data_IF_325367169582
#
_entry.id   IF_325367169582
#
_cell.length_a   1.000
_cell.length_b   1.000
_cell.length_c   1.000
_cell.angle_alpha   90.00
_cell.angle_beta   90.00
_cell.angle_gamma   90.00
#
_symmetry.space_group_name_H-M   'P 1'
#
loop_
_entity.id
_entity.type
_entity.pdbx_description
1 polymer ?
#
# COMPACT_ATOMS: atom_id res chain seq x y z
N UNK A 1 -0.18 12.59 3.59
CA UNK A 1 1.14 13.27 4.77
C UNK A 1 2.11 13.44 3.13
N UNK A 2 2.43 14.94 2.78
CA UNK A 2 3.62 15.00 1.70
C UNK A 2 4.40 16.22 2.07
N UNK A 3 5.67 15.78 1.69
CA UNK A 3 6.86 16.46 2.04
C UNK A 3 7.70 17.21 2.93
N UNK A 4 7.02 16.41 4.33
CA UNK A 4 7.17 16.69 5.42
C UNK A 4 8.74 16.35 6.14
N UNK A 5 9.49 17.30 6.21
CA UNK A 5 10.55 18.11 6.57
C UNK A 5 11.07 19.11 7.61
N UNK A 6 11.66 19.04 8.08
CA UNK A 6 12.02 20.32 9.23
C UNK A 6 13.91 20.38 9.19
N UNK A 7 13.93 21.60 9.77
CA UNK A 7 15.24 21.70 10.32
C UNK A 7 15.77 21.34 11.28
N UNK A 8 17.11 20.47 11.40
CA UNK A 8 17.37 19.74 12.73
C UNK A 8 18.85 20.21 13.04
N UNK A 9 18.74 20.32 14.00
CA UNK A 9 19.95 20.82 15.23
C UNK A 9 21.32 19.81 14.96
N UNK A 10 21.12 18.64 15.27
CA UNK A 10 21.50 17.32 15.46
C UNK A 10 21.51 16.64 13.99
N UNK A 11 21.03 17.22 13.03
CA UNK A 11 20.81 15.73 11.95
C UNK A 11 21.15 16.64 10.29
N UNK A 12 20.49 17.71 10.61
CA UNK A 12 20.29 19.00 9.20
C UNK A 12 19.29 19.53 9.23
N UNK A 13 18.83 17.97 8.54
CA UNK A 13 17.33 17.80 8.43
C UNK A 13 17.05 16.71 8.89
N UNK A 14 15.13 16.54 9.33
CA UNK A 14 14.84 15.75 10.12
C UNK A 14 13.32 15.73 9.76
N UNK A 15 12.64 14.88 10.80
CA UNK A 15 11.48 14.74 10.12
C UNK A 15 10.66 13.76 9.60
N UNK A 16 9.48 12.86 10.39
CA UNK A 16 9.02 11.83 9.70
C UNK A 16 7.50 12.48 9.10
N UNK A 17 6.80 11.29 8.23
CA UNK A 17 5.37 11.97 8.44
C UNK A 17 4.20 11.75 10.11
N UNK A 18 4.86 11.03 10.99
CA UNK A 18 4.87 10.69 11.97
C UNK A 18 6.48 10.40 13.37
N UNK A 19 6.00 11.38 14.36
CA UNK A 19 6.84 10.95 15.48
C UNK A 19 5.94 10.59 16.55
N UNK A 20 6.43 9.62 17.34
CA UNK A 20 6.27 9.69 18.72
C UNK A 20 6.99 9.84 19.82
N UNK A 21 7.46 10.87 20.49
CA UNK A 21 8.48 11.19 20.68
C UNK A 21 7.58 11.32 22.87
N UNK A 22 8.05 10.10 23.54
CA UNK A 22 7.79 10.07 25.60
C UNK A 22 9.19 11.28 25.55
N UNK A 23 8.52 11.89 26.95
CA UNK A 23 9.72 12.62 27.50
C UNK A 23 9.24 13.12 29.04
N UNK A 24 10.42 13.42 29.48
CA UNK A 24 10.00 13.32 31.64
C UNK A 24 9.72 12.51 31.95
N UNK A 25 9.48 10.62 31.84
CA UNK A 25 9.11 9.86 32.30
C UNK A 25 7.70 9.86 31.80
N UNK A 26 7.10 10.21 31.01
CA UNK A 26 5.55 10.02 30.26
C UNK A 26 5.38 8.82 29.66
N UNK A 27 4.35 8.13 29.81
CA UNK A 27 4.26 7.26 28.98
C UNK A 27 3.36 7.38 27.71
N UNK A 28 3.66 7.49 26.43
CA UNK A 28 2.67 7.35 25.48
C UNK A 28 2.28 5.88 25.33
N UNK A 29 0.54 6.32 25.22
CA UNK A 29 0.35 4.41 24.69
C UNK A 29 -1.26 4.64 24.15
N UNK A 30 -1.50 3.41 22.98
CA UNK A 30 -2.78 3.28 22.65
C UNK A 30 -2.45 4.05 21.35
N UNK A 31 -1.34 4.51 20.97
CA UNK A 31 -1.27 5.66 19.50
C UNK A 31 -2.31 4.57 18.36
N UNK A 32 -2.52 5.12 17.34
CA UNK A 32 -3.37 4.16 16.30
C UNK A 32 -3.09 5.76 14.91
N UNK A 33 -2.01 5.08 14.40
CA UNK A 33 -1.78 5.58 12.85
C UNK A 33 -2.01 4.62 11.93
N UNK A 34 -3.44 4.76 11.22
CA UNK A 34 -4.14 4.08 10.25
C UNK A 34 -4.66 4.69 9.35
N UNK A 35 -4.51 4.09 8.11
CA UNK A 35 -5.19 4.12 6.56
C UNK A 35 -4.91 5.57 5.84
N UNK A 36 -3.20 5.89 6.35
CA UNK A 36 -3.02 6.55 6.01
C UNK A 36 -2.19 7.23 4.44
N UNK A 37 -2.20 8.16 3.59
CA UNK A 37 -1.61 8.08 2.99
C UNK A 37 -0.23 9.12 3.00
N UNK A 38 0.86 8.65 2.70
CA UNK A 38 2.34 9.44 2.89
C UNK A 38 3.37 9.38 1.54
N UNK A 39 3.91 10.43 1.08
CA UNK A 39 5.16 10.37 0.23
C UNK A 39 5.70 11.77 0.11
N UNK A 40 7.24 11.31 0.28
CA UNK A 40 8.37 12.01 -0.18
C UNK A 40 8.66 12.93 1.02
N UNK A 41 8.65 12.14 2.57
CA UNK A 41 8.91 12.94 3.71
C UNK A 41 10.07 12.32 3.90
N UNK A 42 11.07 12.67 5.11
CA UNK A 42 12.49 12.75 5.52
C UNK A 42 12.04 10.81 6.36
N UNK A 43 11.51 10.74 6.46
CA UNK A 43 11.11 9.50 7.24
C UNK A 43 9.46 9.30 6.76
N UNK A 44 9.08 8.13 7.65
CA UNK A 44 7.46 7.81 7.64
C UNK A 44 7.15 8.02 9.13
N UNK A 45 7.76 6.95 9.99
CA UNK A 45 7.36 7.18 11.38
C UNK A 45 9.30 7.26 12.48
N UNK A 46 9.18 8.04 13.26
CA UNK A 46 9.97 8.23 14.08
C UNK A 46 9.38 7.28 15.53
N UNK A 47 10.10 6.97 16.46
CA UNK A 47 9.87 6.19 17.84
C UNK A 47 11.04 6.90 18.76
N UNK A 48 10.73 7.25 19.91
CA UNK A 48 11.76 8.17 20.46
C UNK A 48 11.45 8.62 21.82
N UNK A 49 12.54 9.26 22.32
CA UNK A 49 12.12 10.38 23.64
C UNK A 49 13.45 10.55 24.58
N UNK A 50 13.58 10.92 25.79
CA UNK A 50 14.14 11.15 26.40
C UNK A 50 13.43 11.40 27.94
N UNK A 51 14.48 10.96 29.11
CA UNK A 51 14.03 11.43 30.12
C UNK A 51 12.93 10.36 30.87
N UNK A 52 13.63 8.71 30.17
CA UNK A 52 12.77 8.10 31.31
C UNK A 52 11.58 7.72 30.95
N UNK A 53 11.39 8.10 29.36
CA UNK A 53 9.34 8.24 28.68
C UNK A 53 9.55 6.82 28.31
N UNK A 54 8.06 5.76 27.71
CA UNK A 54 7.88 4.92 27.88
C UNK A 54 6.97 5.28 26.80
N UNK A 55 6.88 4.13 25.38
CA UNK A 55 6.27 3.84 24.32
C UNK A 55 5.46 2.84 24.37
N UNK A 56 4.26 2.52 24.37
CA UNK A 56 3.82 0.99 24.59
C UNK A 56 2.21 1.15 23.65
N UNK A 57 1.44 0.26 23.51
CA UNK A 57 0.37 -0.25 22.57
C UNK A 57 0.20 0.81 21.55
N UNK A 58 1.00 0.63 20.39
CA UNK A 58 0.89 1.35 19.37
C UNK A 58 0.89 0.83 18.11
N UNK A 59 -0.25 1.53 17.43
CA UNK A 59 -0.72 0.14 16.09
C UNK A 59 -0.41 1.06 14.77
N UNK A 60 0.39 0.54 14.29
CA UNK A 60 0.78 1.46 12.65
C UNK A 60 0.09 0.34 11.74
N UNK A 61 -0.94 0.58 11.35
CA UNK A 61 -2.43 -0.23 9.56
C UNK A 61 -2.50 0.29 8.76
N UNK A 62 -2.97 -0.26 7.67
CA UNK A 62 -3.52 -0.05 6.61
C UNK A 62 -2.57 1.50 5.87
N UNK A 63 -1.57 1.74 6.54
CA UNK A 63 -1.12 2.89 5.76
C UNK A 63 -0.15 2.72 4.32
N UNK A 64 -0.36 3.71 4.06
CA UNK A 64 0.77 3.24 2.14
C UNK A 64 1.63 4.36 2.34
N UNK A 65 2.75 4.09 2.04
CA UNK A 65 4.34 5.01 2.31
C UNK A 65 4.71 4.60 1.05
N UNK A 66 5.31 5.96 0.67
CA UNK A 66 6.07 6.05 -0.88
C UNK A 66 7.02 6.86 -0.80
N UNK A 67 8.25 6.70 -1.05
CA UNK A 67 9.22 7.60 -0.95
C UNK A 67 10.07 8.32 0.04
N UNK A 68 9.65 7.83 1.29
CA UNK A 68 10.02 8.68 2.24
C UNK A 68 11.59 8.24 3.51
N UNK A 69 12.35 7.73 2.48
CA UNK A 69 13.75 7.30 2.71
C UNK A 69 13.47 6.10 3.61
N UNK A 70 13.28 6.41 5.37
CA UNK A 70 13.22 5.65 6.50
C UNK A 70 11.52 5.17 6.72
N UNK A 71 10.91 3.91 6.65
CA UNK A 71 9.71 3.89 6.96
C UNK A 71 10.01 3.68 8.83
N UNK A 72 10.69 3.05 9.31
CA UNK A 72 10.82 3.30 10.63
C UNK A 72 12.22 3.71 11.07
N UNK A 73 12.31 4.50 12.04
CA UNK A 73 13.36 4.73 13.06
C UNK A 73 12.78 4.50 14.48
N UNK A 74 13.84 3.82 15.44
CA UNK A 74 13.30 3.50 16.30
C UNK A 74 14.82 3.46 17.68
N UNK A 75 14.90 4.56 18.49
CA UNK A 75 15.41 4.82 19.26
C UNK A 75 14.92 3.91 20.63
N UNK A 76 16.08 2.88 20.77
CA UNK A 76 15.80 1.83 22.34
C UNK A 76 16.80 1.96 23.03
N UNK A 77 17.85 3.27 23.07
CA UNK A 77 18.73 3.96 23.67
C UNK A 77 19.86 4.76 23.40
N UNK A 78 20.70 5.18 24.01
CA UNK A 78 21.38 6.45 23.78
C UNK A 78 20.22 7.94 23.95
N UNK A 79 21.13 9.33 23.70
CA UNK A 79 20.07 10.08 23.91
C UNK A 79 18.53 10.46 23.63
N UNK A 80 18.37 9.51 22.75
CA UNK A 80 16.74 9.50 22.21
C UNK A 80 16.24 8.66 22.66
N UNK A 81 16.65 7.80 23.21
CA UNK A 81 16.27 6.00 23.68
C UNK A 81 14.93 6.30 24.95
N UNK A 82 13.68 5.27 24.35
CA UNK A 82 12.94 5.53 25.38
C UNK A 82 12.15 4.14 25.59
N UNK A 83 11.99 3.36 26.72
CA UNK A 83 11.30 2.22 26.81
C UNK A 83 10.35 1.76 25.92
N UNK A 84 10.24 0.98 25.03
CA UNK A 84 9.80 0.69 23.68
C UNK A 84 8.87 -0.81 23.98
N UNK A 85 7.37 -0.85 23.77
CA UNK A 85 6.62 -2.67 23.94
C UNK A 85 5.72 -2.19 23.33
N UNK A 86 4.95 -3.37 22.64
CA UNK A 86 3.94 -3.20 22.28
C UNK A 86 3.53 -2.74 20.80
N UNK A 87 4.39 -2.56 20.26
CA UNK A 87 4.33 -1.56 18.43
C UNK A 87 4.15 -2.99 17.82
N UNK A 88 3.21 -2.62 17.00
CA UNK A 88 2.35 -3.75 16.09
C UNK A 88 2.64 -2.63 14.40
N UNK A 89 2.92 -3.35 13.26
CA UNK A 89 3.08 -3.07 12.02
C UNK A 89 2.18 -3.74 11.46
N UNK A 90 0.88 -3.59 10.92
CA UNK A 90 -0.01 -4.22 10.47
C UNK A 90 -0.46 -4.10 9.11
N UNK A 91 -0.74 -4.77 8.28
CA UNK A 91 -1.46 -4.26 6.62
C UNK A 91 -0.95 -2.96 6.03
N UNK A 92 0.41 -2.85 6.13
CA UNK A 92 0.88 -1.49 5.80
C UNK A 92 1.29 -1.98 4.39
N UNK A 93 1.50 -0.85 2.96
CA UNK A 93 2.15 -0.84 1.73
C UNK A 93 3.13 0.24 1.81
N UNK A 94 4.64 -0.48 1.76
CA UNK A 94 5.13 0.33 1.95
C UNK A 94 6.58 0.38 0.52
N UNK A 95 6.37 1.48 -0.41
CA UNK A 95 7.41 1.45 -1.68
C UNK A 95 8.56 2.80 -1.53
N UNK A 96 9.44 2.29 -1.12
CA UNK A 96 10.54 2.95 -1.54
C UNK A 96 11.78 2.57 -2.72
N UNK A 97 11.41 3.62 -3.92
CA UNK A 97 11.84 2.98 -5.14
C UNK A 97 13.22 3.94 -4.74
N UNK A 98 13.87 4.60 -4.17
CA UNK A 98 14.96 5.20 -4.00
C UNK A 98 16.01 4.72 -3.41
N UNK A 99 16.78 5.25 -2.79
CA UNK A 99 18.05 4.72 -2.59
C UNK A 99 18.49 4.88 -0.57
N UNK A 100 18.87 3.82 0.00
CA UNK A 100 18.93 3.62 1.60
C UNK A 100 19.98 3.01 2.21
N UNK A 101 20.19 3.36 3.52
CA UNK A 101 21.06 2.33 4.18
C UNK A 101 20.38 1.22 5.05
N UNK A 102 19.12 1.51 5.60
CA UNK A 102 17.98 0.87 6.21
C UNK A 102 16.75 1.03 5.74
N UNK A 103 15.59 0.62 5.97
CA UNK A 103 14.25 0.64 6.16
C UNK A 103 13.53 0.97 7.23
N UNK A 104 14.27 0.14 7.88
CA UNK A 104 13.85 0.22 9.31
C UNK A 104 15.42 -0.02 10.39
N UNK A 105 15.92 1.32 11.01
CA UNK A 105 16.64 1.40 11.44
C UNK A 105 16.35 1.58 13.52
N UNK A 106 17.14 0.83 13.96
CA UNK A 106 17.16 0.32 15.69
C UNK A 106 18.12 1.48 15.71
N UNK A 107 18.24 2.13 17.18
CA UNK A 107 18.86 3.02 17.59
C UNK A 107 19.34 2.94 19.01
N UNK A 108 21.20 2.76 19.45
CA UNK A 108 21.29 2.81 20.77
C UNK A 108 20.53 1.11 21.65
N UNK A 109 20.10 0.56 20.56
CA UNK A 109 19.42 -0.77 21.19
C UNK A 109 18.90 -1.58 20.08
N UNK A 110 18.56 -3.01 21.00
CA UNK A 110 17.94 -4.16 19.77
C UNK A 110 16.49 -4.05 20.55
N UNK A 111 15.60 -4.45 18.96
CA UNK A 111 14.41 -4.93 19.55
C UNK A 111 14.23 -6.64 20.43
N UNK A 112 13.75 -6.42 20.92
CA UNK A 112 12.84 -8.24 21.13
C UNK A 112 11.06 -8.42 20.45
N UNK A 113 11.41 -9.62 20.51
CA UNK A 113 9.63 -9.59 20.28
C UNK A 113 8.04 -9.17 21.18
N UNK A 114 8.93 -8.51 21.87
CA UNK A 114 7.83 -7.64 22.87
C UNK A 114 8.36 -6.67 22.58
N UNK A 115 8.95 -5.95 21.81
CA UNK A 115 9.19 -4.27 21.00
C UNK A 115 8.23 -4.29 19.77
N UNK A 116 8.46 -5.26 19.08
CA UNK A 116 7.61 -4.89 17.72
C UNK A 116 6.98 -6.35 17.22
N UNK A 117 5.83 -6.45 16.67
CA UNK A 117 5.38 -7.80 15.89
C UNK A 117 5.03 -6.74 14.28
N UNK A 118 5.65 -7.36 13.25
CA UNK A 118 5.81 -7.07 11.93
C UNK A 118 5.06 -7.48 10.90
N UNK A 119 3.39 -7.34 10.47
CA UNK A 119 2.81 -8.81 9.88
C UNK A 119 1.90 -7.91 8.84
N UNK A 120 1.59 -9.02 7.69
CA UNK A 120 0.55 -8.52 7.10
C UNK A 120 1.52 -7.90 5.49
N UNK A 121 2.23 -7.44 5.87
CA UNK A 121 3.14 -5.62 5.34
C UNK A 121 3.73 -6.35 3.67
N UNK A 122 3.26 -4.93 3.05
CA UNK A 122 4.17 -5.31 1.42
C UNK A 122 5.56 -4.73 1.72
N UNK A 123 6.67 -4.89 1.69
CA UNK A 123 7.55 -3.71 1.04
C UNK A 123 8.02 -4.08 0.16
N UNK A 124 8.18 -3.26 -1.10
CA UNK A 124 8.65 -3.30 -2.17
C UNK A 124 10.32 -2.08 -2.05
N UNK A 125 11.65 -2.26 -2.20
CA UNK A 125 12.51 -1.64 -1.68
C UNK A 125 13.19 -1.57 -2.62
N UNK A 126 13.91 -0.33 -3.05
CA UNK A 126 14.63 0.14 -3.96
C UNK A 126 16.70 -0.55 -3.61
N UNK A 127 17.33 -0.10 -3.63
CA UNK A 127 18.43 -0.11 -3.43
C UNK A 127 19.24 0.58 -2.23
N UNK A 128 18.89 -0.55 -1.36
CA UNK A 128 18.96 -0.43 -0.03
C UNK A 128 19.89 -1.08 0.72
N UNK A 129 21.27 -0.80 1.65
CA UNK A 129 21.92 -1.92 1.90
C UNK A 129 21.23 -2.74 2.79
N UNK A 130 20.44 -2.55 3.71
CA UNK A 130 19.72 -3.09 4.51
C UNK A 130 18.36 -2.87 4.45
N UNK A 131 17.26 -4.00 4.65
CA UNK A 131 15.96 -3.65 5.07
C UNK A 131 15.76 -2.95 6.72
N UNK A 132 16.28 -4.21 7.25
CA UNK A 132 16.63 -3.85 8.63
C UNK A 132 18.16 -4.06 8.94
N UNK A 133 18.45 -2.66 10.28
CA UNK A 133 19.64 -2.97 10.78
C UNK A 133 20.21 -3.82 12.10
N UNK A 134 18.85 -4.23 12.71
CA UNK A 134 18.61 -5.56 13.93
C UNK A 134 17.56 -6.41 13.62
N UNK A 135 17.86 -7.16 14.03
CA UNK A 135 16.81 -8.83 13.90
C UNK A 135 16.32 -8.76 15.54
N UNK A 136 15.72 -9.65 16.01
CA UNK A 136 14.99 -9.83 17.59
C UNK A 136 13.69 -9.39 17.71
N UNK A 137 12.95 -8.78 16.93
CA UNK A 137 11.33 -8.28 16.72
C UNK A 137 10.66 -9.79 16.30
N UNK A 138 9.40 -9.90 16.21
CA UNK A 138 8.67 -10.51 15.56
C UNK A 138 8.32 -10.16 14.65
N UNK A 139 7.89 -11.28 13.50
CA UNK A 139 7.79 -11.07 12.18
C UNK A 139 7.03 -11.98 11.42
N UNK A 140 6.11 -12.13 10.82
CA UNK A 140 5.41 -13.11 10.44
C UNK A 140 4.33 -12.62 8.95
N UNK A 141 4.12 -13.64 7.98
CA UNK A 141 2.93 -13.35 6.61
C UNK A 141 3.62 -11.72 6.40
N UNK A 142 5.08 -11.18 5.79
CA UNK A 142 4.91 -10.04 5.65
C UNK A 142 5.10 -10.38 4.06
N UNK A 143 5.31 -9.48 2.43
CA UNK A 143 5.75 -10.11 1.51
C UNK A 143 6.97 -8.67 1.43
N UNK A 144 8.02 -9.44 1.25
CA UNK A 144 9.42 -8.73 1.17
C UNK A 144 9.84 -8.62 -0.78
N UNK A 145 9.82 -7.75 -1.26
CA UNK A 145 10.50 -7.27 -2.81
C UNK A 145 11.91 -6.72 -2.71
N UNK A 146 13.11 -6.50 -2.67
CA UNK A 146 14.39 -6.23 -2.69
C UNK A 146 14.74 -6.28 -4.24
N UNK A 147 14.57 -5.30 -4.55
CA UNK A 147 14.32 -4.56 -6.14
C UNK A 147 16.04 -4.85 -6.52
N UNK A 148 17.06 -4.38 -5.37
CA UNK A 148 18.61 -4.59 -5.85
C UNK A 148 19.18 -6.01 -4.64
N UNK A 149 19.65 -6.46 -5.64
CA UNK A 149 20.22 -8.07 -5.39
C UNK A 149 21.26 -7.90 -4.31
N UNK A 150 21.79 -6.19 -4.16
CA UNK A 150 22.63 -6.25 -2.66
C UNK A 150 21.72 -6.31 -1.57
N UNK A 151 20.31 -5.70 -1.39
CA UNK A 151 19.73 -5.33 -0.72
C UNK A 151 19.42 -6.78 0.16
N UNK A 152 19.78 -6.90 1.78
CA UNK A 152 20.33 -7.32 2.91
C UNK A 152 18.81 -7.57 3.57
N UNK A 153 18.13 -8.61 4.06
CA UNK A 153 16.52 -8.46 5.36
C UNK A 153 17.40 -7.75 6.55
N UNK A 154 18.63 -8.11 6.59
CA UNK A 154 18.84 -7.97 7.86
C UNK A 154 18.71 -8.99 8.96
N UNK A 155 18.21 -9.99 8.71
CA UNK A 155 17.73 -11.25 9.44
C UNK A 155 16.85 -12.38 8.53
N UNK A 156 17.13 -13.72 9.23
CA UNK A 156 16.97 -14.76 8.03
C UNK A 156 15.07 -15.02 7.70
N UNK A 157 14.56 -15.13 6.47
CA UNK A 157 13.19 -15.26 6.10
C UNK A 157 12.25 -16.24 6.78
N UNK A 158 11.42 -16.16 7.92
CA UNK A 158 10.78 -16.93 8.30
C UNK A 158 9.53 -17.51 7.33
N UNK A 159 10.05 -18.55 5.98
CA UNK A 159 8.91 -19.07 5.44
C UNK A 159 7.84 -19.70 5.89
N UNK A 160 8.57 -20.57 7.00
CA UNK A 160 7.39 -21.23 8.10
C UNK A 160 6.61 -19.97 8.85
N UNK A 161 6.50 -18.99 8.75
CA UNK A 161 5.91 -18.36 9.56
C UNK A 161 4.72 -16.91 8.23
N UNK A 162 4.58 -17.90 7.32
CA UNK A 162 4.06 -17.25 5.56
C UNK A 162 4.78 -15.96 5.01
N UNK A 163 6.29 -15.48 5.89
CA UNK A 163 6.40 -14.36 4.90
C UNK A 163 7.10 -15.10 3.33
N UNK A 164 7.05 -14.49 2.80
CA UNK A 164 7.40 -14.50 0.90
C UNK A 164 8.72 -13.03 0.64
N UNK A 165 9.26 -13.63 -0.34
CA UNK A 165 10.29 -12.43 -1.18
C UNK A 165 9.10 -13.13 -2.53
N UNK A 166 9.17 -11.82 -3.63
CA UNK A 166 8.75 -11.28 -4.51
C UNK A 166 8.34 -10.48 -4.65
N UNK A 167 7.71 -9.71 -5.97
CA UNK A 167 6.69 -8.99 -6.78
C UNK A 167 5.63 -8.82 -6.16
N UNK A 168 5.22 -7.73 -5.82
CA UNK A 168 4.07 -7.48 -5.12
C UNK A 168 2.62 -7.56 -6.38
N UNK A 169 3.21 -7.36 -7.39
CA UNK A 169 2.26 -7.30 -8.98
C UNK A 169 1.12 -5.98 -8.25
N UNK A 170 1.88 -4.91 -8.34
CA UNK A 170 0.91 -3.36 -7.96
C UNK A 170 0.03 -3.48 -9.49
N UNK A 171 -1.30 -2.83 -9.52
CA UNK A 171 -2.01 -2.83 -10.96
C UNK A 171 -1.24 -1.69 -11.82
N UNK A 172 -0.80 -0.41 -11.14
CA UNK A 172 0.04 0.50 -11.65
C UNK A 172 0.85 0.99 -10.49
N UNK A 173 2.17 0.78 -9.91
CA UNK A 173 2.60 1.36 -9.46
C UNK A 173 3.72 2.80 -9.74
N UNK A 174 3.61 2.76 -10.68
CA UNK A 174 4.55 4.24 -11.45
C UNK A 174 3.17 5.32 -11.66
N UNK A 175 1.62 5.00 -11.80
CA UNK A 175 0.58 5.89 -11.49
C UNK A 175 0.26 6.01 -9.97
N UNK A 176 0.91 4.78 -8.79
CA UNK A 176 0.65 4.90 -6.88
C UNK A 176 -0.64 4.56 -7.43
N UNK A 177 -1.53 3.48 -8.03
CA UNK A 177 -2.41 2.18 -8.04
C UNK A 177 -1.45 1.08 -7.41
N UNK A 178 -1.71 0.93 -6.11
CA UNK A 178 -0.66 0.06 -5.44
C UNK A 178 -2.57 -1.11 -4.89
N UNK A 179 -3.17 -1.23 -5.32
CA UNK A 179 -4.16 -2.70 -5.38
C UNK A 179 -3.31 -4.09 -6.38
N UNK A 180 -3.90 -4.95 -6.14
CA UNK A 180 -3.05 -5.99 -5.81
C UNK A 180 -3.66 -6.37 -7.65
N UNK A 181 -2.59 -7.30 -8.32
CA UNK A 181 -3.12 -7.93 -9.35
C UNK A 181 -3.31 -9.32 -9.25
N UNK A 182 -4.07 -9.76 -10.09
CA UNK A 182 -4.67 -11.40 -9.65
C UNK A 182 -3.55 -12.52 -9.53
N UNK A 183 -1.97 -12.26 -10.09
CA UNK A 183 -0.89 -13.01 -9.67
C UNK A 183 -0.02 -12.85 -8.47
N UNK A 184 -0.66 -11.76 -7.94
CA UNK A 184 0.45 -11.08 -6.65
C UNK A 184 0.46 -12.71 -5.40
N UNK A 185 1.76 -12.45 -5.29
CA UNK A 185 2.30 -13.49 -3.80
C UNK A 185 1.59 -12.91 -2.96
N UNK A 186 0.97 -11.41 -2.91
CA UNK A 186 0.20 -11.14 -1.16
C UNK A 186 -0.76 -11.50 -1.34
N UNK A 187 -1.46 -11.99 -1.89
CA UNK A 187 -2.69 -12.35 -2.45
C UNK A 187 -3.10 -14.00 -1.12
N UNK A 188 -4.16 -13.73 -0.46
CA UNK A 188 -4.23 -14.64 0.34
C UNK A 188 -3.77 -15.54 1.07
N UNK A 189 -2.23 -14.55 1.72
CA UNK A 189 -1.00 -14.84 2.02
C UNK A 189 -0.77 -14.09 3.40
N UNK A 190 -1.65 -13.65 3.88
CA UNK A 190 -2.14 -12.62 5.48
C UNK A 190 -2.44 -13.66 6.53
N UNK A 191 -2.59 -13.12 7.56
CA UNK A 191 -3.26 -13.86 8.75
C UNK A 191 -4.16 -12.85 9.04
N UNK A 192 -5.59 -13.40 9.50
CA UNK A 192 -6.40 -12.65 10.49
C UNK A 192 -6.19 -12.05 11.26
N UNK A 193 -5.74 -11.08 11.73
CA UNK A 193 -5.60 -10.08 13.03
C UNK A 193 -6.64 -9.36 13.62
N UNK A 194 -8.24 -9.50 13.37
CA UNK A 194 -9.28 -9.12 13.73
C UNK A 194 -9.92 -8.24 12.98
N UNK A 195 -9.14 -7.40 11.97
CA UNK A 195 -9.44 -6.69 10.92
C UNK A 195 -10.77 -6.65 10.01
N UNK A 196 -11.77 -6.02 10.22
CA UNK A 196 -12.82 -6.29 9.05
C UNK A 196 -13.09 -5.48 7.56
N UNK A 197 -11.86 -4.20 7.28
CA UNK A 197 -11.78 -3.94 6.52
C UNK A 197 -10.42 -3.72 6.15
N UNK A 198 -9.98 -2.85 4.82
CA UNK A 198 -9.02 -2.55 4.28
C UNK A 198 -8.45 -1.06 4.04
N UNK A 199 -7.62 -0.49 3.48
CA UNK A 199 -7.48 1.00 3.35
C UNK A 199 -8.50 1.33 2.70
N UNK A 200 -9.12 0.46 1.43
CA UNK A 200 -10.24 1.54 0.50
C UNK A 200 -11.74 1.21 1.04
N UNK A 201 -11.48 0.23 2.39
CA UNK A 201 -13.39 0.10 2.75
C UNK A 201 -13.85 -1.64 2.05
N UNK A 202 -12.56 -2.13 2.14
CA UNK A 202 -13.41 -3.24 0.95
C UNK A 202 -13.02 -4.71 2.08
N UNK A 203 -13.96 -5.66 2.34
CA UNK A 203 -14.01 -6.72 3.52
C UNK A 203 -12.81 -7.71 3.08
N UNK A 204 -12.51 -7.45 4.35
CA UNK A 204 -11.03 -8.69 4.21
C UNK A 204 -11.30 -10.24 4.25
N UNK A 205 -12.45 -10.82 3.95
CA UNK A 205 -13.05 -11.74 3.89
C UNK A 205 -14.03 -11.97 2.70
N UNK A 206 -12.90 -11.58 1.31
CA UNK A 206 -13.36 -11.83 -0.05
C UNK A 206 -12.95 -13.01 -0.90
N UNK A 207 -11.54 -13.32 0.37
CA UNK A 207 -10.91 -14.64 0.16
C UNK A 207 -10.90 -15.74 1.15
N UNK A 208 -9.83 -16.65 0.83
CA UNK A 208 -9.77 -17.57 2.18
C UNK A 208 -9.26 -17.07 3.03
N UNK A 209 -7.72 -16.21 3.03
CA UNK A 209 -7.26 -15.37 4.08
C UNK A 209 -6.62 -13.92 3.56
N UNK A 210 -6.77 -12.61 4.75
CA UNK A 210 -6.32 -11.27 4.19
C UNK A 210 -5.60 -11.57 3.49
N UNK A 211 -5.17 -10.72 2.67
CA UNK A 211 -4.12 -10.13 1.86
C UNK A 211 -2.97 -9.62 2.72
N UNK A 212 -2.00 -9.31 1.98
CA UNK A 212 -0.43 -8.64 2.91
C UNK A 212 -0.96 -7.40 2.22
N UNK A 213 -0.86 -6.14 3.04
CA UNK A 213 -0.58 -5.07 2.43
C UNK A 213 -1.66 -4.14 3.22
N UNK A 214 -1.79 -3.12 2.64
CA UNK A 214 -3.41 -2.29 2.34
C UNK A 214 -4.13 -2.30 2.06
N UNK A 215 -4.27 -3.27 0.81
CA UNK A 215 -5.76 -3.16 -0.03
C UNK A 215 -5.75 -4.89 -0.61
N UNK A 216 -7.04 -4.63 -0.13
CA UNK A 216 -7.46 -6.39 -0.66
C UNK A 216 -7.73 -6.62 -2.11
N UNK A 217 -6.85 -7.71 -2.47
CA UNK A 217 -7.62 -7.93 -3.69
C UNK A 217 -9.12 -8.25 -4.10
N UNK A 218 -9.45 -7.56 -5.05
CA UNK A 218 -11.18 -7.97 -5.08
C UNK A 218 -11.03 -8.64 -6.53
N UNK A 219 -11.34 -10.19 -6.47
CA UNK A 219 -11.54 -10.88 -8.06
C UNK A 219 -12.42 -10.08 -8.39
N UNK A 220 -12.49 -9.74 -9.70
CA UNK A 220 -13.28 -9.01 -11.12
C UNK A 220 -14.32 -10.64 -11.43
N UNK A 221 -15.04 -10.22 -11.26
CA UNK A 221 -16.31 -11.01 -11.80
C UNK A 221 -15.98 -11.40 -13.09
N UNK A 222 -16.30 -13.26 -13.33
CA UNK A 222 -15.88 -12.91 -14.65
C UNK A 222 -16.83 -12.49 -15.58
N UNK A 223 -16.81 -12.13 -16.84
CA UNK A 223 -17.82 -11.61 -17.47
C UNK A 223 -18.94 -13.32 -17.54
N UNK A 224 -19.79 -13.18 -17.75
CA UNK A 224 -20.83 -13.80 -17.59
C UNK A 224 -20.40 -14.66 -19.02
N UNK A 225 -20.43 -15.91 -19.37
CA UNK A 225 -20.01 -16.17 -20.28
C UNK A 225 -21.57 -15.90 -21.28
N UNK A 226 -21.27 -14.74 -22.25
CA UNK A 226 -22.10 -14.18 -23.17
C UNK A 226 -22.70 -15.89 -23.83
N UNK A 227 -24.02 -16.08 -24.10
CA UNK A 227 -25.27 -17.06 -24.37
C UNK A 227 -24.29 -17.38 -25.42
N UNK A 228 -23.46 -18.83 -25.86
CA UNK A 228 -23.04 -19.11 -27.49
C UNK A 228 -24.51 -19.07 -28.05
N UNK A 229 -24.88 -18.26 -29.15
CA UNK A 229 -25.12 -18.07 -29.84
C UNK A 229 -25.54 -19.68 -30.48
N UNK A 230 -26.45 -20.09 -30.13
CA UNK A 230 -26.86 -21.34 -30.93
C UNK A 230 -27.18 -21.02 -32.38
N UNK A 231 -26.84 -21.82 -32.99
CA UNK A 231 -25.81 -22.04 -34.40
C UNK A 231 -27.75 -21.29 -35.00
N UNK A 232 -28.28 -20.48 -35.60
CA UNK A 232 -29.83 -20.48 -36.03
C UNK A 232 -29.56 -21.44 -37.03
N UNK A 233 -30.60 -22.70 -37.39
CA UNK A 233 -30.52 -23.19 -38.39
C UNK A 233 -30.79 -22.45 -39.73
N UNK A 234 -29.92 -23.30 -40.50
CA UNK A 234 -29.59 -22.48 -42.04
C UNK A 234 -30.66 -22.14 -42.51
N UNK A 235 -31.31 -20.98 -43.24
CA UNK A 235 -32.58 -20.72 -44.08
C UNK A 235 -32.40 -21.44 -44.78
N UNK A 236 -34.02 -22.14 -45.30
CA UNK A 236 -34.20 -22.87 -46.55
C UNK A 236 -33.88 -22.02 -47.68
N UNK A 237 -33.09 -22.75 -48.58
CA UNK A 237 -32.59 -22.12 -49.85
C UNK A 237 -33.85 -21.27 -50.40
N UNK A 238 -33.74 -19.98 -50.61
CA UNK A 238 -34.77 -19.14 -51.02
C UNK A 238 -34.87 -19.20 -52.57
N UNK A 239 -36.30 -19.31 -53.05
CA UNK A 239 -36.52 -19.88 -54.36
C UNK A 239 -36.74 -18.64 -54.92
N UNK A 240 -36.28 -18.15 -55.88
CA UNK A 240 -36.44 -16.84 -56.49
C UNK A 240 -37.42 -16.11 -56.94
N UNK A 241 -37.89 -15.22 -56.24
CA UNK A 241 -39.40 -14.27 -56.85
C UNK A 241 -38.71 -13.62 -57.62
N UNK A 242 -39.36 -12.97 -58.60
CA UNK A 242 -39.78 -11.52 -60.25
C UNK A 242 -39.32 -10.78 -59.13
N UNK A 243 -38.70 -9.71 -60.07
CA UNK A 243 -38.01 -8.33 -59.79
C UNK A 243 -38.91 -7.64 -59.37
N UNK A 244 -39.60 -6.87 -58.61
CA UNK A 244 -40.06 -5.78 -58.38
C UNK A 244 -39.34 -4.41 -58.38
N UNK A 245 -40.17 -3.50 -59.12
CA UNK A 245 -38.76 -2.22 -59.80
C UNK A 245 -39.08 -1.19 -58.33
N UNK A 246 -38.12 -0.79 -58.40
CA UNK A 246 -37.93 0.55 -57.31
C UNK A 246 -38.82 1.66 -57.12
N UNK A 247 -39.46 1.68 -55.96
CA UNK A 247 -40.21 3.05 -55.56
C UNK A 247 -39.01 4.77 -55.43
N UNK A 248 -39.35 5.68 -55.71
CA UNK A 248 -37.98 7.48 -56.13
C UNK A 248 -38.02 7.37 -54.57
N UNK A 249 -36.58 7.98 -54.78
CA UNK A 249 -36.20 8.25 -53.80
C UNK A 249 -36.51 9.60 -53.13
N UNK A 250 -36.66 9.69 -51.75
CA UNK A 250 -37.27 11.38 -50.96
C UNK A 250 -35.87 12.22 -51.15
N UNK A 251 -36.68 13.09 -51.31
CA UNK A 251 -35.49 14.52 -51.02
C UNK A 251 -34.89 14.51 -49.65
N UNK A 252 -33.97 15.39 -49.48
CA UNK A 252 -33.46 15.33 -48.18
C UNK A 252 -34.41 17.12 -47.63
N UNK A 253 -33.95 16.81 -46.48
CA UNK A 253 -34.26 18.06 -45.38
C UNK A 253 -33.37 19.20 -45.12
N UNK A 254 -33.93 19.77 -44.76
CA UNK A 254 -32.83 21.53 -44.77
C UNK A 254 -32.63 20.67 -43.13
N UNK A 255 -30.64 21.33 -43.14
CA UNK A 255 -30.23 21.71 -41.78
C UNK A 255 -30.10 23.08 -40.76
N UNK A 256 -30.55 22.90 -40.01
CA UNK A 256 -30.87 24.45 -38.82
C UNK A 256 -29.33 24.41 -38.14
N UNK A 257 -28.71 25.58 -38.13
CA UNK A 257 -27.22 25.56 -37.31
C UNK A 257 -27.59 26.03 -35.94
N UNK A 258 -26.99 25.31 -34.99
CA UNK A 258 -26.82 25.74 -33.42
C UNK A 258 -26.40 26.63 -33.12
N UNK A 259 -26.74 27.54 -32.77
CA UNK A 259 -26.20 29.16 -32.33
C UNK A 259 -25.06 28.89 -31.03
N UNK A 260 -24.28 28.97 -30.91
CA UNK A 260 -23.20 28.95 -29.42
C UNK A 260 -24.14 30.60 -28.69
N UNK A 261 -23.83 29.68 -27.55
CA UNK A 261 -23.65 30.34 -26.41
C UNK A 261 -22.18 30.88 -25.55
N UNK A 262 -22.02 31.53 -25.54
CA UNK A 262 -20.36 32.13 -24.38
C UNK A 262 -21.38 31.75 -23.20
N UNK A 263 -19.79 31.80 -22.51
CA UNK A 263 -19.76 31.79 -20.65
C UNK A 263 -20.09 33.14 -19.82
N UNK A 264 -20.87 33.17 -18.74
CA UNK A 264 -21.21 34.20 -18.28
C UNK A 264 -20.21 33.99 -16.66
N UNK A 265 -19.39 34.71 -16.35
CA UNK A 265 -18.58 34.95 -15.82
C UNK A 265 -19.03 35.97 -14.48
N UNK A 266 -19.00 35.30 -13.21
CA UNK A 266 -19.34 35.89 -11.92
C UNK A 266 -18.51 35.99 -11.04
N UNK A 267 -17.59 36.48 -10.77
CA UNK A 267 -16.88 36.72 -9.63
C UNK A 267 -17.25 37.54 -8.65
N UNK A 268 -17.36 37.45 -7.26
CA UNK A 268 -16.94 37.53 -6.09
C UNK A 268 -16.20 36.95 -5.02
#
# INVERSE_FOLDING_TARGET
>A
MRGCSAFSHDFGTDGGAVEIYARNGITIEGTRIHNNWSCSNSGFLEIGGTDGGGIRDTVISYNVTRNSGLFLCMHLGGTFGSEVSGVRIEHNTVVETGEGRALMAFVGGAPTAGTLNLRNNIFDVGNYSLFTNREGFAHSHNLYHLRAQATQLGFVLNAAAGEKMGDPRFVDAAAQDYRLQPDSPAIDGGMDLGYPLDHAGTSLFSGDTPDMGAYEHIPQAEPSPSPTATETPAPPTATVSPTMIPAPRPLPRPVVPLRAFLPLVIGL
#
